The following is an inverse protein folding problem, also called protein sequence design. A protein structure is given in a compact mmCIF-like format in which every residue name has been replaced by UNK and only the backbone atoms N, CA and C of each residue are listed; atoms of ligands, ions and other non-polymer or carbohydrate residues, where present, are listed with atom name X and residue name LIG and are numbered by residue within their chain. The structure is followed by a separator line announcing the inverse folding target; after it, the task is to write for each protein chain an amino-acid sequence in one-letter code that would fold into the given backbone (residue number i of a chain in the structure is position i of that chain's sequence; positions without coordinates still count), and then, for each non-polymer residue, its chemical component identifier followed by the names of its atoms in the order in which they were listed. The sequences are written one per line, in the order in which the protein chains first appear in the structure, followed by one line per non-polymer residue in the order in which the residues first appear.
data_IF_425281850060
#
_entry.id   IF_425281850060
#
_cell.length_a   1.000
_cell.length_b   1.000
_cell.length_c   1.000
_cell.angle_alpha   90.00
_cell.angle_beta   90.00
_cell.angle_gamma   90.00
#
_symmetry.space_group_name_H-M   'P 1'
#
loop_
_entity.id
_entity.type
_entity.pdbx_description
1 polymer ?
#
# COMPACT_ATOMS: atom_id res chain seq x y z
N UNK A 1 1.92 1.13 10.16
CA UNK A 1 0.56 1.98 10.48
C UNK A 1 -0.11 1.72 11.36
N UNK A 2 0.22 1.82 12.75
CA UNK A 2 -0.89 1.22 13.85
C UNK A 2 -2.17 1.60 13.60
N UNK A 3 -3.12 1.02 13.55
CA UNK A 3 -4.71 0.88 13.62
C UNK A 3 -4.67 1.74 14.60
N UNK A 4 -6.29 2.97 14.45
CA UNK A 4 -5.98 3.98 15.55
C UNK A 4 -6.26 3.39 16.54
N UNK A 5 -5.08 3.67 17.36
CA UNK A 5 -5.10 3.15 18.84
C UNK A 5 -6.81 3.48 19.72
N UNK A 6 -7.56 2.29 19.60
CA UNK A 6 -8.75 2.75 20.86
C UNK A 6 -8.14 3.11 22.13
N UNK A 7 -7.22 3.21 22.70
CA UNK A 7 -6.85 3.38 23.86
C UNK A 7 -6.32 4.97 23.87
N UNK A 8 -5.97 5.61 22.88
CA UNK A 8 -5.69 6.89 22.63
C UNK A 8 -7.28 7.71 22.67
N UNK A 9 -8.59 6.99 22.23
CA UNK A 9 -9.67 7.36 22.64
C UNK A 9 -9.86 8.00 24.12
N UNK A 10 -9.96 6.69 24.66
CA UNK A 10 -10.45 6.49 26.30
C UNK A 10 -9.47 8.00 26.76
N UNK A 11 -8.33 8.09 26.51
CA UNK A 11 -7.66 8.77 27.09
C UNK A 11 -8.39 10.45 27.16
N UNK A 12 -9.24 10.79 25.99
CA UNK A 12 -9.37 12.41 25.62
C UNK A 12 -11.09 12.47 26.43
N UNK A 13 -12.01 11.52 26.82
CA UNK A 13 -13.24 11.13 27.63
C UNK A 13 -12.73 10.37 28.88
N UNK A 14 -13.08 10.93 29.82
CA UNK A 14 -12.86 10.48 31.44
C UNK A 14 -11.85 9.48 31.34
N UNK A 15 -10.07 9.82 31.65
CA UNK A 15 -9.27 9.22 31.67
C UNK A 15 -9.66 8.12 33.39
N UNK A 16 -9.34 6.76 33.12
CA UNK A 16 -9.58 6.15 34.23
C UNK A 16 -8.00 6.47 34.95
N UNK A 17 -8.40 5.86 36.49
CA UNK A 17 -7.47 5.93 37.72
C UNK A 17 -6.36 5.67 37.50
N UNK A 18 -5.98 4.58 36.59
CA UNK A 18 -4.99 4.18 35.99
C UNK A 18 -5.19 3.45 34.52
N UNK A 19 -4.49 4.32 33.90
CA UNK A 19 -4.25 4.20 32.50
C UNK A 19 -3.09 3.10 32.43
N UNK A 20 -2.94 1.97 31.30
CA UNK A 20 -1.43 1.06 30.75
C UNK A 20 -2.16 1.62 29.11
N UNK A 21 -0.64 2.09 28.59
CA UNK A 21 -0.33 2.24 27.12
C UNK A 21 0.58 1.28 26.71
N UNK A 22 0.50 0.78 25.73
CA UNK A 22 1.98 0.49 25.05
C UNK A 22 2.08 1.02 23.86
N UNK A 23 3.48 2.19 23.85
CA UNK A 23 3.71 2.61 22.98
C UNK A 23 4.58 2.00 22.33
N UNK A 24 5.10 1.98 21.07
CA UNK A 24 6.21 1.59 20.51
C UNK A 24 6.97 3.02 19.97
N UNK A 25 8.31 2.80 21.15
CA UNK A 25 9.15 3.70 20.74
C UNK A 25 9.92 3.38 19.66
N UNK A 26 9.87 4.51 18.87
CA UNK A 26 11.27 3.87 17.72
C UNK A 26 12.05 4.69 17.47
N UNK A 27 12.66 5.65 18.20
CA UNK A 27 13.39 6.88 18.42
C UNK A 27 13.59 7.09 16.90
N UNK A 28 13.24 7.25 15.78
CA UNK A 28 13.14 8.32 14.64
C UNK A 28 13.91 6.59 13.53
N UNK A 29 13.50 5.53 13.86
CA UNK A 29 13.81 3.97 12.96
C UNK A 29 13.15 4.81 11.58
N UNK A 30 14.08 4.78 10.20
CA UNK A 30 13.45 4.86 9.31
C UNK A 30 12.98 3.82 8.64
N UNK A 31 11.57 4.18 8.26
CA UNK A 31 10.79 3.33 7.79
C UNK A 31 11.02 2.96 6.56
N UNK A 32 11.90 1.50 5.91
CA UNK A 32 11.81 1.30 4.86
C UNK A 32 10.61 0.94 4.04
N UNK A 33 10.53 1.91 3.01
CA UNK A 33 9.60 1.30 1.79
C UNK A 33 9.77 0.03 0.73
N UNK A 34 9.28 -0.66 0.93
CA UNK A 34 9.81 -1.88 -0.13
C UNK A 34 8.95 -1.25 -1.27
N UNK A 35 9.52 -1.09 -2.33
CA UNK A 35 9.11 -0.59 -4.01
C UNK A 35 9.35 -2.14 -4.63
N UNK A 36 8.32 -2.59 -4.98
CA UNK A 36 8.69 -3.90 -5.94
C UNK A 36 8.85 -2.98 -7.20
N UNK A 37 9.91 -4.10 -7.55
CA UNK A 37 10.71 -4.05 -8.92
C UNK A 37 9.68 -4.52 -9.90
N UNK A 38 9.28 -3.82 -11.46
CA UNK A 38 8.13 -4.83 -12.14
C UNK A 38 8.66 -4.01 -13.35
N UNK A 39 9.24 -5.05 -14.09
CA UNK A 39 9.52 -5.32 -15.62
C UNK A 39 8.64 -5.14 -16.40
N UNK A 40 8.16 -4.02 -17.53
CA UNK A 40 7.27 -3.74 -18.56
C UNK A 40 8.18 -4.88 -19.28
N UNK A 41 7.63 -5.54 -20.19
CA UNK A 41 7.80 -6.49 -21.69
C UNK A 41 7.54 -5.94 -22.89
N UNK A 42 8.04 -5.41 -24.01
CA UNK A 42 6.83 -4.78 -25.37
C UNK A 42 7.46 -6.06 -26.40
N UNK A 43 6.25 -6.90 -26.71
CA UNK A 43 6.61 -8.09 -27.84
C UNK A 43 5.50 -7.76 -28.59
N UNK A 44 5.76 -8.33 -30.40
CA UNK A 44 4.93 -8.79 -31.06
C UNK A 44 4.11 -10.08 -30.51
N UNK A 45 2.94 -10.04 -30.15
CA UNK A 45 2.26 -11.08 -29.93
C UNK A 45 0.95 -11.49 -30.30
N UNK A 46 0.85 -10.30 -31.07
CA UNK A 46 -0.64 -10.39 -32.21
C UNK A 46 -0.51 -11.42 -33.14
N UNK A 47 0.82 -12.40 -33.76
CA UNK A 47 0.80 -12.87 -34.94
C UNK A 47 0.14 -12.23 -36.29
N UNK A 48 0.60 -13.41 -37.01
CA UNK A 48 0.56 -12.69 -38.60
C UNK A 48 -0.51 -11.99 -39.31
N UNK A 49 -1.81 -12.70 -38.80
CA UNK A 49 -3.06 -12.53 -39.29
C UNK A 49 -4.16 -12.45 -38.22
N UNK A 50 -4.32 -11.20 -37.73
CA UNK A 50 -5.17 -11.09 -36.29
C UNK A 50 -6.85 -12.09 -36.83
N UNK A 51 -7.55 -12.43 -36.03
CA UNK A 51 -8.94 -12.51 -36.54
C UNK A 51 -9.65 -11.32 -36.65
N UNK A 52 -9.41 -10.57 -35.64
CA UNK A 52 -10.20 -8.98 -34.92
C UNK A 52 -9.14 -8.19 -35.14
N UNK A 53 -9.50 -6.85 -35.96
CA UNK A 53 -8.63 -5.85 -35.36
C UNK A 53 -8.10 -5.12 -34.11
N UNK A 54 -6.85 -5.01 -34.33
CA UNK A 54 -5.82 -5.18 -32.73
C UNK A 54 -6.64 -3.85 -32.21
N UNK A 55 -6.53 -3.47 -30.88
CA UNK A 55 -7.29 -2.55 -30.47
C UNK A 55 -6.06 -1.49 -30.44
N UNK A 56 -6.22 -0.05 -30.91
CA UNK A 56 -5.55 1.14 -30.26
C UNK A 56 -4.45 1.01 -29.28
N UNK A 57 -3.09 1.20 -29.44
CA UNK A 57 -2.08 1.63 -28.50
C UNK A 57 -2.11 1.56 -27.07
N UNK A 58 -3.01 3.00 -27.11
CA UNK A 58 -3.66 3.42 -25.76
C UNK A 58 -4.39 2.71 -24.88
N UNK A 59 -4.79 1.48 -25.49
CA UNK A 59 -5.93 0.25 -24.72
C UNK A 59 -5.52 -0.58 -24.52
N UNK A 60 -4.53 -1.13 -24.59
CA UNK A 60 -3.54 -2.10 -24.28
C UNK A 60 -2.92 -1.92 -23.26
N UNK A 61 -2.81 -3.15 -22.30
CA UNK A 61 -2.33 -3.14 -20.67
C UNK A 61 -1.59 -3.68 -20.11
#
# INVERSE_FOLDING_TARGET
MSASSSQKFIARNRAPRVQIEYDVEVYGSEKKVELPFVMGVLADLSGKHPVEPLPAVSDRR
#
